data_IF_838171296915
#
_entry.id   IF_838171296915
#
_cell.length_a   1.000
_cell.length_b   1.000
_cell.length_c   1.000
_cell.angle_alpha   90.00
_cell.angle_beta   90.00
_cell.angle_gamma   90.00
#
_symmetry.space_group_name_H-M   'P 1'
#
loop_
_entity.id
_entity.type
_entity.pdbx_description
1 polymer ?
#
# COMPACT_ATOMS: atom_id res chain seq x y z
N UNK A 1 1.41 26.66 15.66
CA UNK A 1 1.92 25.74 15.98
C UNK A 1 1.47 24.10 15.29
N UNK A 2 2.12 23.19 14.41
CA UNK A 2 1.42 22.52 13.56
C UNK A 2 0.89 21.49 14.28
N UNK A 3 -0.59 20.50 14.30
CA UNK A 3 -0.65 19.46 14.89
C UNK A 3 0.21 18.59 14.49
N UNK A 4 0.42 17.04 15.27
CA UNK A 4 1.49 16.05 15.03
C UNK A 4 0.46 15.44 13.53
N UNK A 5 1.42 15.22 12.98
CA UNK A 5 1.20 14.67 11.53
C UNK A 5 0.89 12.81 11.64
N UNK A 6 1.86 12.22 12.45
CA UNK A 6 1.54 10.93 12.40
C UNK A 6 0.37 10.70 13.33
N UNK A 7 -0.12 11.65 14.58
CA UNK A 7 -1.28 11.38 15.46
C UNK A 7 -2.58 11.44 14.62
N UNK A 8 -2.68 12.05 13.33
CA UNK A 8 -3.84 12.71 12.44
C UNK A 8 -4.16 11.19 11.77
N UNK A 9 -2.54 11.06 11.31
CA UNK A 9 -2.53 9.48 10.05
C UNK A 9 -2.94 8.05 11.04
N UNK A 10 -2.95 8.78 12.21
CA UNK A 10 -2.85 7.15 12.92
C UNK A 10 -4.60 7.47 13.14
N UNK A 11 -5.23 8.65 13.58
CA UNK A 11 -6.62 8.62 13.73
C UNK A 11 -7.26 8.21 12.95
N UNK A 12 -7.32 8.67 11.82
CA UNK A 12 -7.83 8.54 10.53
C UNK A 12 -7.83 6.97 10.18
N UNK A 13 -6.78 6.78 10.11
CA UNK A 13 -6.57 5.13 9.92
C UNK A 13 -7.57 4.29 10.86
N UNK A 14 -7.46 4.97 12.01
CA UNK A 14 -8.76 3.86 13.22
C UNK A 14 -9.78 3.94 13.14
N UNK A 15 -10.45 4.95 12.69
CA UNK A 15 -11.45 5.39 12.42
C UNK A 15 -12.33 4.70 10.91
N UNK A 16 -11.61 4.48 10.15
CA UNK A 16 -11.09 4.45 8.57
C UNK A 16 -12.00 5.93 8.09
N UNK A 17 -11.71 6.74 8.16
CA UNK A 17 -11.61 7.79 8.02
C UNK A 17 -10.56 8.65 7.17
N UNK A 18 -11.53 9.94 6.65
CA UNK A 18 -10.30 11.20 5.97
C UNK A 18 -9.73 12.11 6.59
N UNK A 19 -8.13 11.95 6.55
CA UNK A 19 -8.11 13.59 6.74
C UNK A 19 -7.13 14.46 5.78
N UNK A 20 -7.21 15.60 5.74
CA UNK A 20 -6.50 16.65 4.99
C UNK A 20 -5.39 17.53 5.86
N UNK A 21 -4.21 17.85 5.14
CA UNK A 21 -3.24 18.69 6.32
C UNK A 21 -3.10 20.07 4.76
N UNK A 22 -3.54 21.41 5.69
CA UNK A 22 -3.71 22.79 5.03
C UNK A 22 -2.39 23.19 5.15
N UNK A 23 -1.43 23.70 4.32
CA UNK A 23 -0.63 24.53 3.79
C UNK A 23 -0.56 26.15 4.51
N UNK A 24 0.33 26.43 5.07
CA UNK A 24 -0.04 27.59 6.12
C UNK A 24 -0.26 28.29 4.87
N UNK A 25 -0.01 28.78 3.57
CA UNK A 25 -0.31 29.25 2.59
C UNK A 25 -2.17 29.70 1.73
N UNK A 26 -2.38 28.81 2.27
CA UNK A 26 -3.61 28.12 1.37
C UNK A 26 -4.92 28.72 2.74
N UNK A 27 -5.70 29.11 1.95
CA UNK A 27 -7.30 29.75 2.53
C UNK A 27 -8.15 28.44 3.00
N UNK A 28 -8.22 28.52 4.20
CA UNK A 28 -8.72 26.73 4.99
C UNK A 28 -10.14 26.67 4.28
N UNK A 29 -10.71 27.80 4.15
CA UNK A 29 -12.59 27.84 4.15
C UNK A 29 -12.52 26.30 2.82
N UNK A 30 -11.59 26.41 1.83
CA UNK A 30 -11.74 25.54 0.45
C UNK A 30 -11.68 24.39 0.97
N UNK A 31 -10.83 24.06 1.90
CA UNK A 31 -10.57 22.38 2.29
C UNK A 31 -11.57 22.05 3.11
N UNK A 32 -12.22 22.50 4.53
CA UNK A 32 -12.99 22.97 5.11
C UNK A 32 -14.45 22.41 4.09
N UNK A 33 -14.88 23.27 3.19
CA UNK A 33 -16.13 22.62 2.23
C UNK A 33 -15.82 21.66 1.32
N UNK A 34 -14.60 21.42 0.92
CA UNK A 34 -13.99 19.79 0.26
C UNK A 34 -14.20 18.67 1.26
N UNK A 35 -13.94 19.23 2.47
CA UNK A 35 -14.11 17.96 3.63
C UNK A 35 -15.91 17.51 3.95
N UNK A 36 -16.66 18.78 3.83
CA UNK A 36 -17.93 18.99 3.93
C UNK A 36 -18.49 18.50 2.96
N UNK A 37 -18.16 18.73 1.89
CA UNK A 37 -18.80 18.27 0.34
C UNK A 37 -18.89 16.41 0.43
N UNK A 38 -17.42 16.19 0.50
CA UNK A 38 -17.03 14.69 0.51
C UNK A 38 -17.64 13.98 2.22
N UNK A 39 -18.00 14.60 3.05
CA UNK A 39 -18.99 14.08 3.57
C UNK A 39 -20.56 13.73 3.85
N UNK A 40 -20.69 14.37 3.06
CA UNK A 40 -22.41 14.47 2.08
C UNK A 40 -22.21 13.34 0.97
N UNK A 41 -21.27 13.14 0.19
CA UNK A 41 -21.65 12.29 -1.05
C UNK A 41 -21.46 11.01 -0.57
N UNK A 42 -23.17 10.23 -0.96
CA UNK A 42 -23.24 9.11 -0.98
C UNK A 42 -21.66 7.68 -1.00
N UNK A 43 -22.39 7.23 -0.09
CA UNK A 43 -20.89 5.88 0.07
C UNK A 43 -21.63 4.80 0.23
N UNK A 44 -20.27 3.76 -0.17
CA UNK A 44 -20.35 2.16 -0.22
C UNK A 44 -20.12 1.97 1.03
N UNK A 45 -20.43 1.68 1.79
CA UNK A 45 -20.50 1.16 3.05
C UNK A 45 -20.05 -0.70 3.52
N UNK A 46 -19.22 -1.00 4.44
CA UNK A 46 -19.31 -2.07 5.09
C UNK A 46 -19.25 -3.21 3.75
N UNK A 47 -18.60 -3.00 2.97
CA UNK A 47 -18.07 -3.95 1.48
C UNK A 47 -17.43 -5.00 2.18
N UNK A 48 -17.79 -5.98 1.33
CA UNK A 48 -16.16 -7.60 1.74
C UNK A 48 -16.42 -7.77 0.14
N UNK A 49 -15.32 -8.23 0.11
CA UNK A 49 -14.63 -9.02 -1.26
C UNK A 49 -14.75 -10.40 -1.14
N UNK A 50 -15.25 -10.73 -1.56
CA UNK A 50 -14.82 -12.36 -2.03
C UNK A 50 -14.56 -13.11 -3.05
N UNK A 51 -13.16 -13.49 -2.62
CA UNK A 51 -12.10 -14.10 -3.82
C UNK A 51 -12.21 -16.05 -4.03
N UNK A 52 -13.27 -15.88 -5.22
CA UNK A 52 -13.47 -17.38 -5.92
C UNK A 52 -12.75 -18.00 -6.74
N UNK A 53 -11.30 -18.31 -5.88
CA UNK A 53 -10.31 -18.89 -6.46
C UNK A 53 -9.91 -20.12 -6.21
N UNK A 54 -10.21 -20.87 -7.44
CA UNK A 54 -9.50 -22.61 -7.10
C UNK A 54 -7.95 -22.54 -6.66
N UNK A 55 -7.66 -22.41 -5.72
CA UNK A 55 -6.57 -22.68 -5.08
C UNK A 55 -6.25 -23.80 -4.47
N UNK A 56 -5.09 -24.40 -4.79
CA UNK A 56 -4.92 -25.64 -3.54
C UNK A 56 -4.16 -25.10 -1.78
N UNK A 57 -3.96 -23.86 -1.93
CA UNK A 57 -3.82 -23.85 -0.33
C UNK A 57 -5.24 -23.40 0.29
N UNK A 58 -6.27 -22.10 -1.03
CA UNK A 58 -6.93 -21.43 -0.38
C UNK A 58 -6.77 -20.02 0.40
N UNK A 59 -5.39 -20.26 0.69
CA UNK A 59 -4.53 -18.49 1.44
C UNK A 59 -3.98 -17.40 0.34
N UNK A 60 -5.34 -16.53 0.58
CA UNK A 60 -5.49 -14.88 -0.16
C UNK A 60 -5.02 -14.04 0.58
N UNK A 61 -3.86 -12.99 0.50
CA UNK A 61 -3.50 -11.81 1.92
C UNK A 61 -4.37 -10.71 0.79
N UNK A 62 -4.75 -10.64 1.42
CA UNK A 62 -5.77 -9.26 0.91
C UNK A 62 -5.43 -8.30 1.72
N UNK A 63 -4.78 -7.01 0.43
CA UNK A 63 -4.65 -5.53 1.88
C UNK A 63 -5.34 -4.56 0.72
N UNK A 64 -6.58 -3.79 1.20
CA UNK A 64 -6.69 -3.64 2.83
C UNK A 64 -7.47 -4.65 3.31
N UNK A 65 -7.49 -4.91 4.66
CA UNK A 65 -8.41 -6.08 4.51
C UNK A 65 -9.61 -5.69 5.08
N UNK A 66 -9.73 -4.56 5.70
CA UNK A 66 -11.14 -3.47 6.18
C UNK A 66 -11.10 -2.93 4.99
N UNK A 67 -12.28 -3.41 4.12
CA UNK A 67 -12.54 -2.17 3.36
C UNK A 67 -12.93 -0.76 3.61
N UNK A 68 -12.39 0.06 3.47
CA UNK A 68 -12.81 1.77 3.94
C UNK A 68 -14.22 2.22 2.93
N UNK A 69 -15.09 2.64 3.56
CA UNK A 69 -16.10 3.49 2.62
C UNK A 69 -15.72 4.23 1.13
N UNK A 70 -16.30 4.11 0.60
CA UNK A 70 -16.13 4.25 -1.03
C UNK A 70 -17.09 5.80 -1.44
N UNK A 71 -16.35 6.50 -1.34
CA UNK A 71 -17.19 7.95 -1.91
C UNK A 71 -17.44 7.83 -3.19
N UNK A 72 -18.67 9.08 -3.71
CA UNK A 72 -18.65 9.05 -5.54
C UNK A 72 -17.28 9.51 -5.52
N UNK A 73 -17.09 9.32 -6.96
CA UNK A 73 -15.91 9.67 -7.72
C UNK A 73 -14.50 9.34 -6.89
N UNK A 74 -14.15 8.44 -6.00
CA UNK A 74 -13.12 8.01 -5.24
C UNK A 74 -12.65 7.23 -5.88
N UNK A 75 -11.76 6.59 -5.90
CA UNK A 75 -11.01 5.00 -6.43
C UNK A 75 -10.39 4.61 -5.18
N UNK A 76 -11.31 2.82 -5.04
CA UNK A 76 -10.37 2.20 -4.29
C UNK A 76 -9.52 1.19 -4.90
N UNK A 77 -8.45 0.70 -4.68
CA UNK A 77 -8.10 -0.47 -5.03
C UNK A 77 -7.17 -1.19 -4.24
N UNK A 78 -7.60 -2.73 -4.50
CA UNK A 78 -7.77 -3.78 -3.59
C UNK A 78 -6.79 -4.69 -4.01
N UNK A 79 -5.11 -4.93 -3.12
CA UNK A 79 -4.38 -5.91 -3.60
C UNK A 79 -4.54 -7.15 -3.03
N UNK A 80 -4.36 -8.47 -3.99
CA UNK A 80 -4.25 -9.88 -3.39
C UNK A 80 -3.18 -10.60 -3.85
N UNK A 81 -2.63 -10.86 -2.48
CA UNK A 81 -1.06 -11.91 -2.76
C UNK A 81 -1.81 -12.92 -2.96
N UNK A 82 -1.55 -14.01 -3.77
CA UNK A 82 -1.86 -15.72 -3.65
C UNK A 82 -0.54 -16.09 -3.71
N UNK A 83 -0.73 -17.53 -2.86
CA UNK A 83 0.96 -17.78 -2.51
C UNK A 83 1.15 -18.95 -3.22
N UNK A 84 -0.08 -19.98 -4.13
CA UNK A 84 -0.15 -20.84 -5.38
C UNK A 84 -0.15 -20.05 -6.37
N UNK A 85 -0.36 -20.67 -7.55
CA UNK A 85 -0.45 -21.31 -8.91
C UNK A 85 -2.27 -21.05 -8.56
N UNK A 86 -2.84 -19.96 -9.36
CA UNK A 86 -4.53 -20.32 -9.46
C UNK A 86 -4.47 -20.71 -11.09
N UNK A 87 -6.09 -21.46 -11.22
CA UNK A 87 -6.37 -20.92 -12.93
C UNK A 87 -6.69 -19.91 -12.58
N UNK A 88 -6.33 -19.35 -13.82
CA UNK A 88 -6.91 -18.09 -14.18
C UNK A 88 -8.02 -17.63 -14.66
N UNK A 89 -8.66 -18.95 -15.45
CA UNK A 89 -10.17 -18.90 -16.43
C UNK A 89 -11.27 -18.93 -15.18
N UNK A 90 -11.30 -19.52 -14.95
CA UNK A 90 -12.38 -20.36 -13.23
C UNK A 90 -12.34 -19.21 -12.42
N UNK A 91 -11.23 -18.17 -12.04
CA UNK A 91 -11.43 -17.20 -10.63
C UNK A 91 -12.45 -16.12 -10.79
N UNK A 92 -13.00 -16.10 -10.05
CA UNK A 92 -14.28 -14.90 -9.57
C UNK A 92 -14.12 -14.25 -8.62
N UNK A 93 -13.86 -13.15 -8.78
CA UNK A 93 -14.14 -11.79 -7.99
C UNK A 93 -15.33 -11.12 -7.58
N UNK A 94 -15.86 -11.36 -6.13
CA UNK A 94 -17.86 -10.44 -5.47
C UNK A 94 -17.41 -9.82 -4.95
N UNK A 95 -17.61 -8.25 -4.87
CA UNK A 95 -18.13 -7.61 -4.04
C UNK A 95 -19.41 -7.43 -3.70
N UNK A 96 -19.61 -7.70 -2.12
CA UNK A 96 -20.66 -8.02 -1.51
C UNK A 96 -21.07 -6.92 -0.37
N UNK A 97 -22.41 -6.69 -0.40
CA UNK A 97 -22.70 -5.45 1.16
C UNK A 97 -22.53 -6.40 2.07
N UNK A 98 -22.86 -5.25 3.67
CA UNK A 98 -23.39 -5.90 5.11
C UNK A 98 -24.00 -6.86 4.89
N UNK A 99 -25.41 -6.97 4.11
CA UNK A 99 -26.11 -7.77 4.34
C UNK A 99 -26.01 -9.32 2.98
N UNK A 100 -24.64 -9.47 2.57
CA UNK A 100 -24.27 -10.25 1.75
C UNK A 100 -24.98 -10.31 0.18
N UNK A 101 -25.63 -9.44 -0.21
CA UNK A 101 -26.02 -8.85 -1.50
C UNK A 101 -25.19 -8.53 -2.55
N UNK A 102 -24.63 -8.86 -3.68
CA UNK A 102 -23.91 -8.92 -4.33
C UNK A 102 -24.05 -7.78 -5.11
N UNK A 103 -23.07 -6.98 -5.43
CA UNK A 103 -23.22 -5.56 -6.16
C UNK A 103 -22.40 -5.85 -7.37
N UNK A 104 -21.57 -6.65 -7.28
CA UNK A 104 -20.71 -6.27 -8.41
C UNK A 104 -20.18 -7.85 -8.65
N UNK A 105 -19.76 -8.26 -9.64
CA UNK A 105 -18.55 -9.56 -10.02
C UNK A 105 -18.25 -9.61 -11.01
N UNK A 106 -16.48 -9.74 -10.81
CA UNK A 106 -15.70 -10.01 -12.30
C UNK A 106 -15.05 -11.47 -12.25
N UNK A 107 -14.85 -11.46 -13.68
CA UNK A 107 -14.18 -12.50 -13.66
C UNK A 107 -12.61 -12.27 -13.70
N UNK A 108 -11.77 -12.99 -13.39
CA UNK A 108 -10.16 -13.45 -13.49
C UNK A 108 -9.82 -13.44 -14.41
N UNK A 109 -9.72 -12.48 -15.32
CA UNK A 109 -9.00 -12.50 -16.95
C UNK A 109 -7.41 -12.77 -16.97
N UNK A 110 -6.91 -13.62 -17.42
CA UNK A 110 -5.26 -13.81 -17.67
C UNK A 110 -5.24 -12.56 -18.66
N UNK A 111 -4.93 -11.92 -18.32
CA UNK A 111 -4.13 -10.71 -19.21
C UNK A 111 -2.50 -11.20 -19.25
N UNK A 112 -2.60 -11.65 -20.58
CA UNK A 112 -1.38 -11.93 -21.12
C UNK A 112 -0.39 -10.56 -20.90
N UNK A 113 -0.08 -10.23 -20.13
CA UNK A 113 0.72 -8.89 -19.87
C UNK A 113 1.99 -8.98 -19.73
N UNK A 114 3.46 -9.44 -21.07
CA UNK A 114 4.12 -9.52 -21.31
C UNK A 114 4.95 -8.46 -21.00
N UNK A 115 5.46 -8.30 -19.06
CA UNK A 115 5.83 -6.94 -19.06
C UNK A 115 6.47 -7.47 -17.90
N UNK A 116 8.46 -6.99 -17.20
CA UNK A 116 8.45 -6.73 -15.72
C UNK A 116 7.88 -6.37 -15.29
N UNK A 117 6.51 -5.38 -15.01
CA UNK A 117 5.49 -5.13 -14.54
C UNK A 117 4.93 -5.97 -13.71
N UNK A 118 5.09 -7.82 -13.81
CA UNK A 118 4.88 -8.37 -12.90
C UNK A 118 5.41 -8.41 -11.56
N UNK A 119 6.32 -7.73 -11.43
CA UNK A 119 7.04 -7.57 -9.95
C UNK A 119 7.05 -6.20 -9.90
N UNK A 120 6.00 -5.15 -9.84
CA UNK A 120 5.95 -3.97 -10.18
C UNK A 120 4.33 -3.98 -9.36
N UNK A 121 3.41 -4.44 -9.75
CA UNK A 121 2.19 -4.87 -8.95
C UNK A 121 2.51 -6.02 -8.02
N UNK A 122 2.87 -7.13 -7.74
CA UNK A 122 3.68 -7.84 -6.68
C UNK A 122 4.16 -7.15 -5.47
N UNK A 123 5.34 -5.98 -5.97
CA UNK A 123 5.57 -5.03 -4.86
C UNK A 123 4.87 -3.95 -4.45
N UNK A 124 3.94 -3.43 -5.46
CA UNK A 124 2.65 -3.01 -4.85
C UNK A 124 1.86 -3.58 -3.57
N UNK A 125 1.16 -5.01 -4.13
CA UNK A 125 0.54 -5.76 -3.21
C UNK A 125 1.24 -5.81 -1.81
N UNK A 126 2.36 -6.10 -2.23
CA UNK A 126 3.44 -6.27 -0.91
C UNK A 126 3.35 -5.31 -0.21
N UNK A 127 3.77 -4.15 -0.50
CA UNK A 127 4.36 -2.85 0.51
C UNK A 127 3.16 -2.74 0.58
N UNK A 128 1.55 -2.90 0.29
CA UNK A 128 0.63 -2.15 1.20
C UNK A 128 0.28 -3.18 1.95
N UNK A 129 0.48 -4.42 2.10
CA UNK A 129 0.29 -5.57 2.82
C UNK A 129 0.87 -5.18 4.19
N UNK A 130 2.33 -4.93 3.59
CA UNK A 130 3.82 -4.48 4.96
C UNK A 130 3.05 -2.92 5.35
N UNK A 131 1.99 -2.34 4.73
CA UNK A 131 2.11 -0.76 5.50
C UNK A 131 0.27 -1.41 6.50
N UNK A 132 -0.37 -2.70 5.59
CA UNK A 132 -1.41 -3.38 7.00
C UNK A 132 -1.19 -4.00 8.13
N UNK A 133 -0.03 -4.80 8.03
CA UNK A 133 0.90 -5.08 8.94
C UNK A 133 1.23 -4.11 10.09
N UNK A 134 2.11 -3.74 9.85
CA UNK A 134 2.71 -2.37 10.68
C UNK A 134 1.44 -1.69 11.14
N UNK A 135 0.44 -0.89 10.84
CA UNK A 135 -0.64 -0.31 11.19
C UNK A 135 -1.80 -1.10 11.08
N UNK A 136 -1.47 -2.24 11.95
CA UNK A 136 -2.97 -3.18 12.47
C UNK A 136 -3.31 -2.89 13.61
N UNK A 137 -4.49 -3.08 13.82
CA UNK A 137 -4.66 -2.69 15.46
C UNK A 137 -4.45 -3.31 16.67
N UNK A 138 -4.04 -4.70 16.05
CA UNK A 138 -3.66 -5.88 16.46
C UNK A 138 -2.07 -5.65 17.53
N UNK A 139 -0.89 -5.10 16.55
CA UNK A 139 0.57 -4.43 17.30
C UNK A 139 0.23 -4.02 18.67
N UNK A 140 -1.05 -3.08 19.00
CA UNK A 140 -0.90 -2.16 20.10
C UNK A 140 -0.90 -3.14 21.64
N UNK A 141 -1.95 -4.23 21.30
CA UNK A 141 -2.67 -4.98 22.15
C UNK A 141 -2.38 -6.33 22.70
N UNK A 142 -1.43 -6.80 20.83
CA UNK A 142 -1.38 -8.23 20.82
C UNK A 142 0.12 -8.44 22.09
N UNK A 143 0.15 -10.05 22.23
CA UNK A 143 0.91 -10.80 23.29
C UNK A 143 2.06 -10.72 22.50
N UNK A 144 3.33 -10.67 23.25
CA UNK A 144 4.38 -10.19 22.32
C UNK A 144 4.77 -11.57 21.34
N UNK A 145 4.49 -13.05 21.34
CA UNK A 145 4.13 -13.90 20.16
C UNK A 145 4.01 -13.08 18.79
N UNK A 146 2.72 -12.59 19.00
CA UNK A 146 1.64 -12.34 18.15
C UNK A 146 2.50 -11.20 17.29
N UNK A 147 3.49 -10.30 17.95
CA UNK A 147 3.91 -8.87 17.77
C UNK A 147 5.31 -9.43 17.02
N UNK A 148 5.65 -10.63 17.36
CA UNK A 148 7.29 -11.77 16.88
C UNK A 148 6.41 -12.20 15.42
N UNK A 149 5.50 -12.87 15.25
CA UNK A 149 5.05 -13.03 14.26
C UNK A 149 4.79 -12.67 13.17
N UNK A 150 4.24 -11.23 13.73
CA UNK A 150 4.04 -9.80 12.27
C UNK A 150 5.11 -9.59 12.16
N UNK A 151 6.23 -9.23 12.75
CA UNK A 151 7.44 -8.92 12.72
C UNK A 151 8.36 -9.97 11.49
N UNK A 152 8.48 -11.08 11.64
CA UNK A 152 8.82 -11.94 10.84
C UNK A 152 8.14 -12.04 9.65
N UNK A 153 6.60 -12.05 9.38
CA UNK A 153 6.11 -11.83 8.18
C UNK A 153 6.50 -10.56 7.87
N UNK A 154 6.84 -9.25 8.10
CA UNK A 154 7.08 -8.25 7.17
C UNK A 154 8.59 -8.87 6.83
N UNK A 155 9.39 -8.77 7.70
CA UNK A 155 10.79 -9.33 6.72
C UNK A 155 10.86 -10.18 5.65
N UNK A 156 10.19 -11.18 6.13
CA UNK A 156 9.83 -12.26 4.79
C UNK A 156 9.12 -11.89 3.51
N UNK A 157 8.55 -10.56 3.64
CA UNK A 157 7.87 -10.08 2.68
C UNK A 157 8.85 -8.81 2.06
N UNK A 158 9.41 -8.59 2.75
CA UNK A 158 10.36 -6.91 2.42
C UNK A 158 11.77 -7.53 1.62
N UNK A 159 11.86 -8.98 1.96
CA UNK A 159 13.14 -10.02 1.26
C UNK A 159 12.71 -10.06 0.05
N UNK A 160 11.44 -11.06 0.00
CA UNK A 160 10.78 -11.87 -0.82
C UNK A 160 10.44 -10.60 -2.16
N UNK A 161 10.15 -9.69 -2.03
CA UNK A 161 9.86 -8.14 -2.72
C UNK A 161 11.01 -7.42 -2.96
N UNK A 162 11.63 -7.31 -2.09
CA UNK A 162 12.83 -6.57 -1.93
C UNK A 162 12.48 -5.01 -1.96
N UNK A 163 11.48 -4.93 -0.81
CA UNK A 163 10.70 -3.42 -0.32
C UNK A 163 11.53 -3.32 0.57
N UNK A 164 11.85 -1.77 1.16
CA UNK A 164 12.37 -1.19 2.17
C UNK A 164 10.99 -1.36 3.00
N UNK A 165 11.44 -2.08 4.39
CA UNK A 165 10.48 -2.25 5.59
C UNK A 165 11.30 -1.19 6.86
N UNK A 166 10.46 -0.62 7.88
CA UNK A 166 10.88 -0.31 8.96
C UNK A 166 12.14 -1.28 10.10
N UNK A 167 11.94 -2.53 9.17
CA UNK A 167 12.91 -3.84 10.33
C UNK A 167 13.73 -4.37 9.13
N UNK A 168 13.89 -3.66 7.92
CA UNK A 168 14.77 -4.21 6.94
C UNK A 168 15.84 -2.90 6.57
N UNK A 169 17.25 -3.38 5.66
CA UNK A 169 17.43 -1.73 5.09
C UNK A 169 18.64 -3.05 4.11
N UNK A 170 18.85 -2.19 2.69
CA UNK A 170 19.83 -2.29 1.91
C UNK A 170 20.73 -1.77 2.23
N UNK A 171 22.12 -2.91 2.23
CA UNK A 171 23.80 -1.81 1.62
C UNK A 171 23.74 -2.59 0.61
N UNK A 172 24.91 -1.54 -0.37
CA UNK A 172 25.10 -2.15 -1.32
C UNK A 172 26.89 -2.75 -0.98
N UNK A 173 27.44 -4.05 -1.54
CA UNK A 173 28.66 -4.02 -1.32
C UNK A 173 29.36 -4.07 -2.03
N UNK A 174 30.29 -2.75 -2.14
CA UNK A 174 31.38 -2.67 -3.57
C UNK A 174 32.79 -4.25 -3.41
N UNK A 175 32.50 -4.96 -4.64
CA UNK A 175 33.57 -5.74 -4.44
C UNK A 175 34.87 -5.47 -5.02
N UNK A 176 35.88 -5.33 -4.81
CA UNK A 176 36.81 -4.91 -5.45
C UNK A 176 38.21 -6.50 -5.74
N UNK A 177 38.18 -6.63 -6.94
CA UNK A 177 38.85 -7.55 -7.14
C UNK A 177 40.71 -7.02 -7.37
N UNK A 178 40.79 -6.17 -6.41
CA UNK A 178 42.49 -5.93 -5.99
C UNK A 178 43.28 -7.38 -6.38
N UNK A 179 43.95 -7.70 -6.96
CA UNK A 179 45.08 -8.92 -7.40
C UNK A 179 45.59 -9.00 -6.26
N UNK A 180 46.07 -10.35 -5.43
CA UNK A 180 47.14 -10.75 -4.96
C UNK A 180 47.90 -9.32 -4.16
N UNK A 181 48.53 -9.02 -3.06
CA UNK A 181 48.63 -7.67 -2.45
C UNK A 181 47.95 -7.60 -1.42
N UNK A 182 48.73 -8.30 -0.36
CA UNK A 182 48.93 -7.47 1.07
C UNK A 182 49.00 -6.63 1.52
N UNK A 183 48.05 -5.84 1.91
CA UNK A 183 47.83 -4.48 2.45
C UNK A 183 46.45 -4.28 3.30
N UNK A 184 46.24 -4.89 3.88
CA UNK A 184 44.51 -4.35 5.02
C UNK A 184 44.75 -3.60 5.71
N UNK A 185 44.95 -2.08 4.61
CA UNK A 185 44.45 -0.94 5.67
C UNK A 185 43.00 -0.38 5.83
N UNK A 186 42.79 -0.54 6.68
CA UNK A 186 40.66 -0.14 7.12
C UNK A 186 41.24 1.41 6.47
N UNK A 187 40.69 1.44 5.46
CA UNK A 187 40.03 2.87 5.08
C UNK A 187 38.44 3.57 5.24
N UNK A 188 38.36 4.14 5.74
CA UNK A 188 36.96 4.86 6.40
C UNK A 188 36.90 5.21 5.21
N UNK A 189 35.53 5.21 4.58
CA UNK A 189 34.20 4.99 3.96
C UNK A 189 33.39 5.92 4.10
N UNK A 190 32.71 7.11 3.62
CA UNK A 190 31.72 7.58 4.06
C UNK A 190 30.30 6.91 2.45
N UNK A 191 29.37 6.12 3.18
CA UNK A 191 28.27 5.55 2.56
C UNK A 191 27.03 6.58 2.73
N UNK A 192 26.97 7.18 0.95
CA UNK A 192 25.82 8.06 1.35
C UNK A 192 24.82 7.25 1.96
N UNK A 193 24.01 7.76 2.45
CA UNK A 193 22.52 7.36 3.05
C UNK A 193 21.46 8.07 2.52
N UNK A 194 20.54 7.50 1.38
CA UNK A 194 19.65 7.89 1.05
C UNK A 194 18.31 8.38 2.27
N UNK A 195 18.18 9.23 2.39
CA UNK A 195 17.20 9.85 3.66
C UNK A 195 16.03 9.88 2.87
N UNK A 196 15.01 9.32 2.86
CA UNK A 196 13.85 9.36 2.17
C UNK A 196 13.28 11.01 3.08
N UNK A 197 12.97 11.79 2.05
CA UNK A 197 12.89 12.95 2.16
C UNK A 197 10.90 13.21 2.42
N UNK A 198 10.76 13.09 3.56
CA UNK A 198 9.01 13.05 4.24
C UNK A 198 8.59 13.99 4.12
N UNK A 199 9.28 15.11 3.74
CA UNK A 199 9.04 16.39 3.73
C UNK A 199 8.36 17.24 3.40
N UNK A 200 8.88 16.76 1.37
CA UNK A 200 8.90 17.34 0.17
C UNK A 200 6.62 16.93 -0.19
N UNK A 201 6.13 18.21 -0.08
CA UNK A 201 4.48 17.84 -0.52
C UNK A 201 4.58 17.06 -1.84
N UNK A 202 3.97 15.70 -1.77
CA UNK A 202 3.70 15.05 -3.14
C UNK A 202 2.64 16.35 -3.52
N UNK A 203 3.33 16.61 -4.64
CA UNK A 203 2.28 17.75 -5.74
C UNK A 203 1.02 17.03 -6.45
N UNK A 204 -0.31 17.20 -6.15
CA UNK A 204 -1.20 16.19 -6.83
C UNK A 204 -0.31 16.80 -8.05
N UNK A 205 -0.38 15.39 -8.87
CA UNK A 205 -0.26 15.46 -10.37
C UNK A 205 -1.47 15.60 -10.96
N UNK A 206 -1.60 16.83 -11.46
CA UNK A 206 -2.59 17.29 -12.59
C UNK A 206 -2.36 16.63 -13.97
N UNK A 207 -2.87 15.88 -14.06
CA UNK A 207 -2.57 15.54 -15.73
C UNK A 207 -3.64 16.41 -16.23
N UNK A 208 -3.39 17.40 -16.60
CA UNK A 208 -4.40 18.69 -17.86
C UNK A 208 -4.22 17.72 -18.80
N UNK A 209 -5.35 16.97 -19.01
CA UNK A 209 -5.59 16.42 -20.33
C UNK A 209 -6.23 17.78 -21.22
N UNK A 210 -5.93 18.29 -22.01
CA UNK A 210 -6.01 19.45 -22.74
C UNK A 210 -7.09 18.51 -23.85
N UNK A 211 -8.45 18.66 -23.56
CA UNK A 211 -9.12 18.17 -24.87
C UNK A 211 -8.40 19.67 -26.42
N UNK A 212 -8.27 19.35 -26.86
CA UNK A 212 -7.89 20.10 -28.15
C UNK A 212 -9.81 19.41 -28.53
N UNK A 213 -10.79 20.42 -28.86
CA UNK A 213 -11.52 20.23 -29.51
C UNK A 213 -11.14 21.09 -31.06
N UNK A 214 -10.74 20.02 -32.13
CA UNK A 214 -10.18 20.59 -33.69
C UNK A 214 -12.15 20.88 -33.65
N UNK A 215 -12.30 22.08 -34.21
CA UNK A 215 -13.53 22.68 -35.34
C UNK A 215 -13.03 21.97 -37.08
#
# INVERSE_FOLDING_TARGET
>A
RSPSRSLIKGLARSTNGRFSFIAPDRSVDVYVAEQLEKALEPCLTNLKVNWNLTTATGLIHQAPNKIPPIYANDRLIIYALVDDKFDHDSGTVEILNSQNTLIAAAQVQNANVSVDQTTTIARLAAKSLIQELLYSKEIGSAQPRLKQNIKQRIIDLSLKYQILSPYTAFFGIETRSNGAGDNFNMVLSEIPIEIADDDKYIQPFYVNRSMKKSV
#
